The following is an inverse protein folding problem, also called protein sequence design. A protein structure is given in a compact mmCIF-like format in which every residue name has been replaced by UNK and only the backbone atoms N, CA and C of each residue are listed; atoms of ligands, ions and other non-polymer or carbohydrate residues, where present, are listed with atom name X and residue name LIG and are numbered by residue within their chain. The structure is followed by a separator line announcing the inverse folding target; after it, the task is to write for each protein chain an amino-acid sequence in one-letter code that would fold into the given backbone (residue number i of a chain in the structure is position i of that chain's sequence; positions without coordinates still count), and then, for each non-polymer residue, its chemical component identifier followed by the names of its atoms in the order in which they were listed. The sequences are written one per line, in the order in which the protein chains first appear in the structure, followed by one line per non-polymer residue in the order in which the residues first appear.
data_IF_141230398648
#
_entry.id   IF_141230398648
#
_cell.length_a   1.000
_cell.length_b   1.000
_cell.length_c   1.000
_cell.angle_alpha   90.00
_cell.angle_beta   90.00
_cell.angle_gamma   90.00
#
_symmetry.space_group_name_H-M   'P 1'
#
loop_
_entity.id
_entity.type
_entity.pdbx_description
1 polymer ?
#
# COMPACT_ATOMS: atom_id res chain seq x y z
N UNK A 1 -7.57 -16.72 -4.48
CA UNK A 1 -7.90 -15.41 -4.67
C UNK A 1 -8.18 -15.21 -6.17
N UNK A 2 -9.25 -14.64 -6.82
CA UNK A 2 -10.31 -14.89 -7.62
C UNK A 2 -9.67 -13.71 -8.28
N UNK A 3 -9.13 -13.90 -9.87
CA UNK A 3 -8.80 -12.98 -10.50
C UNK A 3 -9.86 -12.04 -11.39
N UNK A 4 -10.82 -12.01 -11.16
CA UNK A 4 -11.98 -11.71 -12.00
C UNK A 4 -12.74 -10.67 -10.87
N UNK A 5 -12.27 -10.23 -9.56
CA UNK A 5 -12.64 -9.41 -8.72
C UNK A 5 -12.08 -8.27 -9.01
N UNK A 6 -12.42 -7.40 -9.22
CA UNK A 6 -11.95 -6.03 -9.01
C UNK A 6 -10.90 -5.58 -7.99
N UNK A 7 -9.94 -4.97 -8.07
CA UNK A 7 -9.21 -4.35 -7.10
C UNK A 7 -9.01 -3.00 -7.40
N UNK A 8 -9.17 -2.11 -6.25
CA UNK A 8 -8.97 -0.30 -6.12
C UNK A 8 -7.78 -0.24 -5.62
N UNK A 9 -6.51 -0.17 -6.06
CA UNK A 9 -5.30 0.85 -5.39
C UNK A 9 -5.34 2.25 -5.63
N UNK A 10 -5.49 2.92 -4.02
CA UNK A 10 -4.85 4.07 -4.21
C UNK A 10 -4.26 4.12 -4.46
N UNK A 11 -3.34 5.55 -5.36
CA UNK A 11 -2.51 5.92 -5.96
C UNK A 11 -2.30 7.61 -4.75
N UNK A 12 -0.76 7.11 -4.24
CA UNK A 12 -0.48 8.30 -3.34
C UNK A 12 1.18 9.11 -3.26
N UNK A 13 1.41 10.02 -3.42
CA UNK A 13 2.45 10.81 -3.95
C UNK A 13 2.55 10.87 -1.90
N UNK A 14 3.79 10.58 -1.20
CA UNK A 14 4.14 10.59 0.21
C UNK A 14 5.07 11.53 0.65
N UNK A 15 5.09 12.63 1.27
CA UNK A 15 5.85 13.19 2.00
C UNK A 15 6.35 13.23 3.61
N UNK A 16 6.96 12.83 3.80
CA UNK A 16 7.43 12.66 5.02
C UNK A 16 8.12 13.18 5.93
N UNK A 17 9.03 14.17 5.39
CA UNK A 17 9.85 15.31 5.34
C UNK A 17 9.90 15.63 6.29
N UNK A 18 9.37 16.21 7.43
CA UNK A 18 9.76 17.29 8.25
C UNK A 18 8.36 16.87 9.84
N UNK A 19 7.85 15.43 9.75
CA UNK A 19 6.77 15.37 10.64
C UNK A 19 7.36 14.99 12.23
N UNK A 20 8.38 15.66 12.93
CA UNK A 20 8.45 15.85 14.24
C UNK A 20 7.20 16.28 15.16
N UNK A 21 6.38 17.17 14.63
CA UNK A 21 4.99 17.69 15.14
C UNK A 21 4.17 16.56 15.25
N UNK A 22 3.50 16.12 15.88
CA UNK A 22 2.43 16.01 16.69
C UNK A 22 1.19 16.72 15.72
N UNK A 23 0.43 15.84 15.30
CA UNK A 23 -0.81 16.24 14.25
C UNK A 23 -1.64 17.60 15.15
N UNK A 24 -1.05 18.58 14.36
CA UNK A 24 -1.51 20.03 14.87
C UNK A 24 -3.01 19.96 13.88
N UNK A 25 -4.55 19.79 14.36
CA UNK A 25 -5.37 19.57 13.87
C UNK A 25 -5.50 20.56 12.29
N UNK A 26 -5.30 19.39 10.98
CA UNK A 26 -5.11 20.14 9.78
C UNK A 26 -3.64 19.62 9.14
N UNK A 27 -2.73 18.96 9.77
CA UNK A 27 -1.79 18.30 9.29
C UNK A 27 -1.97 17.04 10.05
N UNK A 28 -2.11 16.41 8.91
CA UNK A 28 -2.61 14.52 8.93
C UNK A 28 -3.95 14.63 8.87
N UNK A 29 -4.98 15.35 8.85
CA UNK A 29 -6.47 14.80 9.15
C UNK A 29 -7.38 15.31 8.02
N UNK A 30 -6.73 15.71 7.14
CA UNK A 30 -7.48 16.62 5.75
C UNK A 30 -7.64 15.84 4.61
N UNK A 31 -6.91 14.10 4.93
CA UNK A 31 -6.13 13.28 3.94
C UNK A 31 -5.52 13.81 2.94
N UNK A 32 -5.29 12.92 1.61
CA UNK A 32 -4.60 13.58 0.78
C UNK A 32 -5.09 14.88 -0.41
N UNK A 33 -4.20 15.62 -0.42
CA UNK A 33 -4.26 17.05 -1.16
C UNK A 33 -4.07 16.85 -2.79
N UNK A 34 -5.00 17.04 -3.55
CA UNK A 34 -4.93 17.22 -5.04
C UNK A 34 -3.57 17.67 -5.67
N UNK A 35 -2.88 17.27 -6.72
CA UNK A 35 -1.67 18.06 -7.29
C UNK A 35 -1.83 17.73 -8.67
N UNK A 36 -1.02 18.44 -9.85
CA UNK A 36 -1.09 18.23 -10.55
C UNK A 36 -0.53 16.74 -10.78
N UNK A 37 0.52 16.07 -10.66
CA UNK A 37 1.19 15.01 -10.57
C UNK A 37 0.33 13.89 -9.91
N UNK A 38 -0.77 13.79 -8.83
CA UNK A 38 -1.80 12.91 -8.11
C UNK A 38 -1.83 13.53 -6.45
N UNK A 39 -2.98 12.44 -6.08
CA UNK A 39 -2.97 12.99 -4.73
C UNK A 39 -1.37 12.89 -3.26
N UNK A 40 -1.02 14.43 -2.78
CA UNK A 40 -0.07 13.91 -2.23
C UNK A 40 -0.54 13.88 -0.63
N UNK A 41 -0.23 13.23 -0.14
CA UNK A 41 -0.03 13.13 1.48
C UNK A 41 1.17 13.81 2.13
N UNK A 42 1.47 14.71 3.24
CA UNK A 42 2.32 15.08 3.48
C UNK A 42 1.80 14.88 5.16
N UNK A 43 2.66 14.21 6.07
CA UNK A 43 3.06 14.34 6.97
C UNK A 43 3.33 13.28 8.42
N UNK A 44 3.05 12.94 9.22
CA UNK A 44 3.80 11.67 10.16
C UNK A 44 4.07 10.34 9.03
N UNK A 45 4.23 9.70 9.40
CA UNK A 45 4.42 8.13 8.96
C UNK A 45 3.48 7.63 10.07
N UNK A 46 3.02 7.96 11.13
CA UNK A 46 2.09 7.15 11.93
C UNK A 46 0.80 7.86 11.36
N UNK A 47 0.50 8.64 10.90
CA UNK A 47 -0.66 9.43 10.17
C UNK A 47 -1.25 8.70 9.46
N UNK A 48 -0.12 8.94 8.75
CA UNK A 48 -0.19 8.23 7.36
C UNK A 48 -0.73 5.98 7.12
N UNK A 49 -0.07 5.30 8.24
CA UNK A 49 -0.69 4.26 9.32
C UNK A 49 -2.16 3.77 8.96
N UNK A 50 -2.58 5.67 10.32
CA UNK A 50 -4.11 5.65 10.37
C UNK A 50 -4.96 5.73 9.33
N UNK A 51 -4.34 6.57 8.23
CA UNK A 51 -5.14 6.64 6.90
C UNK A 51 -5.18 5.47 6.11
N UNK A 52 -4.45 4.37 6.23
CA UNK A 52 -4.87 3.36 5.57
C UNK A 52 -5.40 2.30 5.85
N UNK A 53 -5.46 2.33 7.63
CA UNK A 53 -6.14 1.87 8.24
C UNK A 53 -7.54 2.04 8.25
N UNK A 54 -7.95 3.40 8.23
CA UNK A 54 -9.35 3.75 7.78
C UNK A 54 -9.98 3.26 6.55
N UNK A 55 -8.96 3.71 5.79
CA UNK A 55 -9.86 3.46 4.43
C UNK A 55 -9.85 1.58 4.12
N UNK A 56 -8.97 1.16 4.78
CA UNK A 56 -8.94 -0.39 4.35
C UNK A 56 -10.13 -0.67 5.39
N UNK A 57 -10.64 -0.64 6.36
CA UNK A 57 -11.60 -0.25 7.39
C UNK A 57 -12.71 -0.65 6.51
N UNK A 58 -12.81 0.62 5.80
CA UNK A 58 -14.41 1.13 5.01
C UNK A 58 -14.42 0.68 4.03
N UNK A 59 -13.43 -0.51 3.31
CA UNK A 59 -13.56 -1.27 2.18
C UNK A 59 -13.44 -0.32 0.98
N UNK A 60 -13.04 0.79 1.04
CA UNK A 60 -12.60 1.78 -0.32
C UNK A 60 -11.34 1.18 -1.13
N UNK A 61 -10.83 0.85 -0.50
CA UNK A 61 -9.44 0.25 -1.44
C UNK A 61 -8.77 -1.16 -0.71
N UNK A 62 -8.51 -1.87 -1.94
CA UNK A 62 -7.81 -3.18 -1.66
C UNK A 62 -6.17 -3.33 -1.42
N UNK A 63 -5.95 -1.86 -1.61
CA UNK A 63 -4.77 -1.25 -1.11
C UNK A 63 -3.58 -0.36 -1.84
N UNK A 64 -2.60 0.01 -1.56
CA UNK A 64 -2.07 1.11 -1.80
C UNK A 64 -0.54 1.45 -2.67
N UNK A 65 -0.48 2.13 -3.56
CA UNK A 65 0.62 2.54 -4.56
C UNK A 65 0.96 3.61 -4.11
N UNK A 66 2.29 3.85 -3.13
CA UNK A 66 2.97 5.09 -2.34
C UNK A 66 4.55 5.65 -3.34
N UNK A 67 4.05 6.53 -3.73
CA UNK A 67 5.20 6.96 -4.33
C UNK A 67 5.97 7.90 -2.97
N UNK A 68 7.02 7.61 -2.80
CA UNK A 68 7.72 8.94 -1.86
C UNK A 68 8.28 10.16 -2.95
N UNK A 69 8.09 11.14 -2.13
CA UNK A 69 8.52 12.07 -3.31
C UNK A 69 10.09 12.72 -2.82
N UNK A 70 10.78 12.38 -1.92
CA UNK A 70 12.28 11.95 -1.18
C UNK A 70 12.78 11.00 -1.08
N UNK A 71 12.60 9.90 -1.86
CA UNK A 71 13.05 8.18 -1.47
C UNK A 71 14.08 8.22 -0.57
N UNK A 72 14.98 8.54 -0.39
CA UNK A 72 16.03 8.73 0.33
C UNK A 72 15.79 8.76 2.06
N UNK A 73 14.69 9.43 2.19
CA UNK A 73 14.54 9.83 3.50
C UNK A 73 13.33 9.20 4.04
N UNK A 74 12.61 9.41 2.77
CA UNK A 74 10.61 8.85 3.15
C UNK A 74 10.39 7.25 3.20
N UNK A 75 11.46 6.66 2.59
CA UNK A 75 11.63 5.49 2.66
C UNK A 75 11.85 4.76 4.03
N UNK A 76 13.25 5.41 4.74
CA UNK A 76 13.41 5.11 5.96
C UNK A 76 12.05 5.24 6.55
N UNK A 77 11.43 6.14 6.93
CA UNK A 77 10.22 6.72 7.63
C UNK A 77 8.94 6.24 7.50
N UNK A 78 8.43 5.44 5.83
CA UNK A 78 7.76 4.51 5.69
C UNK A 78 7.98 2.91 6.33
N UNK A 79 9.10 2.95 6.12
CA UNK A 79 9.36 1.30 6.41
C UNK A 79 9.24 1.50 8.41
N UNK A 80 10.47 2.31 8.79
CA UNK A 80 10.02 2.19 10.85
C UNK A 80 9.43 2.46 10.80
N UNK A 81 8.03 3.22 10.52
CA UNK A 81 6.76 3.95 11.25
C UNK A 81 5.76 3.32 10.76
N UNK A 82 5.77 3.63 9.30
CA UNK A 82 3.97 3.10 8.86
C UNK A 82 3.88 1.81 8.89
N UNK A 83 4.98 0.96 7.87
CA UNK A 83 4.84 -0.39 8.09
C UNK A 83 5.09 -1.36 9.41
N UNK A 84 5.41 -0.98 10.29
CA UNK A 84 5.63 -1.05 11.33
C UNK A 84 4.47 -1.15 12.27
N UNK A 85 4.18 -0.49 11.98
CA UNK A 85 2.56 0.25 12.71
C UNK A 85 1.69 -0.87 12.20
N UNK A 86 1.53 -1.13 10.64
CA UNK A 86 0.59 -1.73 10.36
C UNK A 86 0.56 -3.43 10.40
N UNK A 87 2.29 -3.14 10.22
CA UNK A 87 2.73 -4.96 10.97
C UNK A 87 2.07 -5.06 12.49
N UNK A 88 2.18 -4.55 13.43
CA UNK A 88 1.24 -4.68 14.66
C UNK A 88 0.04 -4.83 14.77
N UNK A 89 -0.11 -4.25 14.00
CA UNK A 89 -1.73 -3.98 13.72
C UNK A 89 -2.54 -5.35 13.35
N UNK A 90 -1.66 -6.01 12.50
CA UNK A 90 -1.89 -7.54 11.53
C UNK A 90 -2.51 -6.47 10.68
N UNK A 91 -2.06 -5.66 9.72
CA UNK A 91 -2.80 -5.18 8.43
C UNK A 91 -1.84 -5.09 7.54
N UNK A 92 -0.74 -5.86 8.19
CA UNK A 92 0.31 -5.95 6.94
C UNK A 92 1.11 -7.22 6.81
N UNK A 93 1.71 -8.06 6.38
CA UNK A 93 2.53 -8.91 6.37
C UNK A 93 3.78 -8.87 7.36
N UNK A 94 4.21 -9.54 7.59
CA UNK A 94 5.72 -10.17 8.97
C UNK A 94 6.44 -10.98 8.21
N UNK A 95 5.74 -11.50 7.53
CA UNK A 95 6.57 -12.43 6.31
C UNK A 95 6.61 -12.35 5.02
N UNK A 96 7.49 -13.01 4.07
CA UNK A 96 7.23 -13.41 2.79
C UNK A 96 6.78 -14.75 2.20
N UNK A 97 5.53 -14.86 2.35
CA UNK A 97 5.56 -16.68 1.73
C UNK A 97 6.04 -16.92 0.50
N UNK A 98 6.50 -17.63 0.04
CA UNK A 98 7.11 -17.91 -0.99
C UNK A 98 8.06 -17.03 -1.77
N UNK A 99 8.66 -17.31 -3.20
CA UNK A 99 9.41 -17.27 -3.58
C UNK A 99 9.40 -16.14 -5.00
N UNK A 100 8.18 -16.09 -5.28
CA UNK A 100 7.58 -15.03 -6.16
C UNK A 100 7.04 -14.34 -6.37
N UNK A 101 6.77 -13.30 -6.56
CA UNK A 101 5.85 -11.65 -6.98
C UNK A 101 4.65 -12.64 -6.62
N UNK A 102 4.72 -13.84 -7.13
CA UNK A 102 2.66 -14.00 -7.64
C UNK A 102 2.46 -14.65 -6.00
N UNK A 103 3.36 -15.42 -5.35
CA UNK A 103 3.35 -16.07 -3.95
C UNK A 103 2.72 -14.57 -3.20
N UNK A 104 3.50 -13.84 -3.24
CA UNK A 104 3.23 -12.34 -2.13
C UNK A 104 2.22 -12.20 -2.17
N UNK A 105 1.33 -11.77 -3.49
CA UNK A 105 0.25 -11.48 -3.82
C UNK A 105 -1.15 -12.26 -3.82
N UNK A 106 -0.61 -13.11 -2.99
CA UNK A 106 -1.56 -14.62 -3.26
C UNK A 106 -2.27 -14.94 -4.52
N UNK A 107 -1.51 -14.84 -5.81
CA UNK A 107 -1.59 -15.06 -6.69
C UNK A 107 -1.63 -16.33 -7.57
N UNK A 108 -2.73 -17.61 -7.63
CA UNK A 108 -2.60 -18.58 -8.63
C UNK A 108 -1.69 -18.24 -9.50
N UNK A 109 -0.92 -19.43 -10.24
CA UNK A 109 -0.07 -19.75 -11.15
C UNK A 109 -1.09 -20.00 -12.26
N UNK A 110 -1.05 -19.17 -13.55
CA UNK A 110 -2.17 -19.03 -14.45
C UNK A 110 -1.82 -20.98 -15.33
N UNK A 111 -2.29 -21.65 -15.49
CA UNK A 111 -1.75 -22.64 -16.45
C UNK A 111 -1.68 -22.23 -18.24
N UNK A 112 -0.32 -23.24 -19.16
CA UNK A 112 -0.44 -22.05 -19.79
C UNK A 112 -1.50 -22.43 -20.84
N UNK A 113 -1.79 -21.57 -21.69
CA UNK A 113 -2.45 -21.82 -22.48
C UNK A 113 -2.92 -23.11 -23.39
N UNK A 114 -1.61 -23.58 -23.41
CA UNK A 114 -1.07 -24.45 -24.56
C UNK A 114 -0.84 -26.15 -23.82
N UNK A 115 -1.17 -25.86 -22.20
CA UNK A 115 -1.55 -27.37 -21.80
C UNK A 115 -2.93 -27.64 -21.64
N UNK A 116 -4.16 -26.88 -21.92
CA UNK A 116 -5.32 -27.53 -22.73
C UNK A 116 -5.56 -27.78 -23.96
N UNK A 117 -4.11 -27.53 -25.02
CA UNK A 117 -4.08 -27.99 -26.41
C UNK A 117 -3.48 -29.40 -26.59
N UNK A 118 -2.76 -30.41 -25.34
CA UNK A 118 -2.28 -30.98 -25.14
C UNK A 118 -2.85 -32.51 -25.07
N UNK A 119 -4.69 -32.25 -24.25
CA UNK A 119 -5.22 -33.38 -23.93
C UNK A 119 -6.18 -33.90 -24.97
N UNK A 120 -6.18 -32.91 -26.41
CA UNK A 120 -6.99 -33.13 -27.64
C UNK A 120 -6.23 -34.06 -28.60
N UNK A 121 -5.97 -35.06 -28.58
CA UNK A 121 -4.79 -35.61 -29.58
C UNK A 121 -4.80 -37.19 -29.30
#
# INVERSE_FOLDING_TARGET
RDPDELRVLAALDVDLGDGEYAAEPGHGGGGPRATPHGPLYRGGPVDLAELIVSWHRDGTVDGFHLTPVEPRRDLERLVNGTVSLLQHRGLFRTFYPGSTLRDHLGLTRPASQYTVAQGAS
#
